data_IF_885974332731
#
_entry.id   IF_885974332731
#
_cell.length_a   1.000
_cell.length_b   1.000
_cell.length_c   1.000
_cell.angle_alpha   90.00
_cell.angle_beta   90.00
_cell.angle_gamma   90.00
#
_symmetry.space_group_name_H-M   'P 1'
#
loop_
_entity.id
_entity.type
_entity.pdbx_description
1 polymer ?
#
# COMPACT_ATOMS: atom_id res chain seq x y z
N UNK A 1 -21.15 6.14 -3.40
CA UNK A 1 -20.19 5.11 -4.09
C UNK A 1 -20.31 4.28 -5.32
N UNK A 2 -21.39 4.10 -6.14
CA UNK A 2 -21.60 3.23 -7.72
C UNK A 2 -20.94 4.21 -8.50
N UNK A 3 -20.89 5.85 -8.60
CA UNK A 3 -20.46 6.69 -9.15
C UNK A 3 -18.93 6.97 -9.46
N UNK A 4 -18.47 7.02 -7.97
CA UNK A 4 -16.78 6.97 -8.12
C UNK A 4 -16.05 5.48 -7.87
N UNK A 5 -15.23 5.21 -8.50
CA UNK A 5 -14.36 3.85 -8.81
C UNK A 5 -13.37 4.07 -6.95
N UNK A 6 -13.23 5.00 -7.15
CA UNK A 6 -12.59 5.19 -6.21
C UNK A 6 -12.67 5.71 -4.73
N UNK A 7 -14.10 5.56 -4.51
CA UNK A 7 -15.05 6.53 -3.49
C UNK A 7 -14.14 6.01 -1.79
N UNK A 8 -14.34 4.74 -2.00
CA UNK A 8 -14.00 3.23 -1.06
C UNK A 8 -12.45 4.03 -0.49
N UNK A 9 -11.58 4.42 -1.45
CA UNK A 9 -9.95 4.60 -1.15
C UNK A 9 -9.84 5.90 -0.70
N UNK A 10 -11.06 7.19 -0.77
CA UNK A 10 -11.02 8.08 -0.26
C UNK A 10 -11.47 8.09 1.55
N UNK A 11 -10.83 8.88 2.30
CA UNK A 11 -10.99 8.94 3.35
C UNK A 11 -11.80 10.32 3.74
N UNK A 12 -12.07 10.70 5.22
CA UNK A 12 -12.47 12.34 5.39
C UNK A 12 -11.44 13.43 5.96
N UNK A 13 -10.69 12.91 5.40
CA UNK A 13 -9.59 14.51 5.49
C UNK A 13 -9.24 14.98 4.03
N UNK A 14 -9.58 14.40 3.23
CA UNK A 14 -9.48 15.27 1.98
C UNK A 14 -7.55 14.94 1.67
N UNK A 15 -6.97 14.68 1.73
CA UNK A 15 -5.79 13.94 1.91
C UNK A 15 -5.27 14.58 0.67
N UNK A 16 -4.21 14.62 0.05
CA UNK A 16 -3.28 14.69 -1.29
C UNK A 16 -1.60 14.63 -1.00
N UNK A 17 -1.51 14.07 -1.89
CA UNK A 17 0.35 13.62 -1.77
C UNK A 17 0.65 14.31 -3.14
N UNK A 18 1.72 14.82 -2.40
CA UNK A 18 2.57 16.07 -3.50
C UNK A 18 4.11 15.50 -3.89
N UNK A 19 4.04 15.34 -4.95
CA UNK A 19 4.75 14.82 -5.83
C UNK A 19 6.27 15.70 -6.72
N UNK A 20 7.46 16.33 -6.50
CA UNK A 20 7.88 17.16 -7.34
C UNK A 20 8.58 15.93 -8.58
N UNK A 21 8.25 16.80 -9.91
CA UNK A 21 9.02 15.81 -10.89
C UNK A 21 10.76 16.35 -10.69
N UNK A 22 11.33 14.88 -11.40
CA UNK A 22 12.53 14.96 -11.64
C UNK A 22 12.81 14.60 -10.44
N UNK A 23 12.83 14.14 -9.70
CA UNK A 23 12.73 13.35 -7.93
C UNK A 23 12.65 12.14 -7.81
N UNK A 24 13.54 11.44 -7.23
CA UNK A 24 13.22 9.60 -7.04
C UNK A 24 13.99 9.65 -5.86
N UNK A 25 13.09 8.27 -5.09
CA UNK A 25 13.40 7.46 -3.91
C UNK A 25 12.96 8.54 -2.87
N UNK A 26 11.70 9.01 -3.10
CA UNK A 26 10.76 9.62 -2.36
C UNK A 26 11.10 10.76 -1.75
N UNK A 27 12.03 11.62 -2.48
CA UNK A 27 12.96 12.70 -1.96
C UNK A 27 11.63 13.74 -2.08
N UNK A 28 10.88 15.01 -0.77
CA UNK A 28 10.59 16.16 -1.23
C UNK A 28 8.81 15.31 -1.42
N UNK A 29 8.65 14.06 -1.21
CA UNK A 29 7.20 13.77 -1.42
C UNK A 29 6.40 13.95 0.07
N UNK A 30 5.38 14.61 0.12
CA UNK A 30 4.64 14.94 1.60
C UNK A 30 3.19 14.42 1.42
N UNK A 31 2.92 14.34 2.24
CA UNK A 31 1.10 14.67 2.22
C UNK A 31 0.89 15.27 2.83
N UNK A 32 -0.62 15.85 2.88
CA UNK A 32 -1.02 17.22 3.44
C UNK A 32 -2.91 17.12 2.89
N UNK A 33 -3.31 17.68 3.77
CA UNK A 33 -4.84 18.30 3.93
C UNK A 33 -5.19 19.77 3.57
N UNK A 34 -3.77 20.30 3.47
CA UNK A 34 -3.56 21.73 3.28
C UNK A 34 -3.78 22.58 2.20
N UNK A 35 -4.52 22.90 1.69
CA UNK A 35 -4.78 23.73 0.11
C UNK A 35 -3.34 25.12 0.26
N UNK A 36 -3.32 25.33 1.33
CA UNK A 36 -1.57 26.32 0.85
C UNK A 36 -0.68 25.85 1.03
N UNK A 37 -0.08 24.96 1.33
CA UNK A 37 0.74 24.27 1.42
C UNK A 37 0.97 23.29 -0.30
N UNK A 38 0.24 22.90 -0.67
CA UNK A 38 -0.29 22.25 -2.61
C UNK A 38 0.02 23.69 -2.98
N UNK A 39 -0.33 24.86 -2.95
CA UNK A 39 -0.31 25.73 -3.28
C UNK A 39 1.30 26.69 -3.80
N UNK A 40 1.86 26.37 -2.83
CA UNK A 40 3.03 27.40 -2.22
C UNK A 40 3.94 26.41 -3.02
N UNK A 41 4.20 24.65 -3.19
CA UNK A 41 4.96 23.87 -4.09
C UNK A 41 4.63 24.40 -5.70
N UNK A 42 3.82 25.08 -5.95
CA UNK A 42 3.36 25.96 -7.35
C UNK A 42 4.28 27.01 -7.49
N UNK A 43 4.23 27.46 -6.65
CA UNK A 43 4.96 29.29 -6.85
C UNK A 43 6.58 29.37 -7.00
N UNK A 44 7.04 27.96 -6.46
CA UNK A 44 8.57 27.97 -6.75
C UNK A 44 8.91 27.97 -8.41
N UNK A 45 9.65 28.78 -9.36
CA UNK A 45 9.91 28.67 -10.02
C UNK A 45 11.31 27.71 -10.86
N UNK A 46 11.38 26.48 -9.56
CA UNK A 46 12.51 25.45 -10.02
C UNK A 46 12.74 23.76 -10.34
N UNK A 47 10.74 23.71 -10.04
CA UNK A 47 10.01 22.78 -9.27
C UNK A 47 8.80 22.24 -10.14
N UNK A 48 8.13 21.63 -11.38
CA UNK A 48 6.83 21.01 -11.48
C UNK A 48 6.45 20.16 -10.52
N UNK A 49 5.22 20.09 -9.88
CA UNK A 49 4.51 19.38 -9.20
C UNK A 49 3.56 18.64 -9.35
N UNK A 50 3.16 17.44 -8.88
CA UNK A 50 2.13 16.69 -8.80
C UNK A 50 1.25 16.87 -7.80
N UNK A 51 0.31 16.78 -7.74
CA UNK A 51 -0.93 17.07 -7.01
C UNK A 51 -1.71 15.30 -7.15
N UNK A 52 -1.65 14.39 -6.04
CA UNK A 52 -2.58 13.20 -6.77
C UNK A 52 -3.58 12.83 -5.00
N UNK A 53 -4.78 12.74 -5.21
CA UNK A 53 -5.64 12.07 -4.18
C UNK A 53 -4.73 11.35 -3.79
N UNK A 54 -4.66 11.41 -2.30
CA UNK A 54 -3.67 10.45 -1.12
C UNK A 54 -5.46 9.30 -1.15
N UNK A 55 -4.80 7.87 -1.39
CA UNK A 55 -5.54 6.70 -0.57
C UNK A 55 -5.31 6.87 1.01
N UNK A 56 -6.33 7.09 1.31
CA UNK A 56 -6.23 7.43 2.89
C UNK A 56 -7.10 5.95 4.00
N UNK A 57 -7.37 5.65 3.06
CA UNK A 57 -8.32 4.16 3.39
C UNK A 57 -7.42 3.27 2.51
N UNK A 58 -5.90 2.86 2.45
CA UNK A 58 -4.94 1.51 2.13
C UNK A 58 -5.34 0.67 2.53
N UNK A 59 -5.26 -0.86 2.43
CA UNK A 59 -5.00 -2.09 2.72
C UNK A 59 -3.71 -1.86 3.55
N UNK A 60 -3.98 -2.34 4.62
CA UNK A 60 -3.18 -2.03 5.82
C UNK A 60 -2.54 -3.81 6.32
N UNK A 61 -1.33 -3.93 6.46
CA UNK A 61 -1.25 -5.63 7.22
C UNK A 61 -0.34 -4.88 8.23
N UNK A 62 -0.49 -5.62 9.75
CA UNK A 62 0.05 -5.60 10.98
C UNK A 62 0.24 -4.39 11.27
N UNK A 63 -0.59 -3.46 10.92
CA UNK A 63 -1.33 -2.25 11.01
C UNK A 63 -0.04 -1.12 9.86
N UNK A 64 0.42 -1.46 9.18
CA UNK A 64 1.68 -0.80 8.48
C UNK A 64 0.81 -0.20 6.72
N UNK A 65 1.23 0.28 6.49
CA UNK A 65 0.79 0.46 4.72
C UNK A 65 1.45 -0.37 4.23
N UNK A 66 1.63 -0.76 2.94
CA UNK A 66 2.29 -1.32 2.03
C UNK A 66 2.39 -0.82 0.49
N UNK A 67 3.40 -1.25 -0.59
CA UNK A 67 3.16 -1.69 -1.89
C UNK A 67 3.62 -2.50 -2.29
N UNK A 68 2.99 -2.78 -3.94
CA UNK A 68 3.63 -4.02 -4.00
C UNK A 68 4.52 -3.94 -5.27
N UNK A 69 5.97 -4.20 -5.73
CA UNK A 69 6.53 -4.07 -6.76
C UNK A 69 6.47 -5.03 -7.84
N UNK A 70 6.07 -5.06 -9.27
CA UNK A 70 5.60 -5.98 -9.94
C UNK A 70 6.97 -5.29 -11.17
N UNK A 71 7.44 -6.23 -11.48
CA UNK A 71 8.32 -6.47 -12.51
C UNK A 71 7.68 -6.61 -13.80
N UNK A 72 7.92 -5.51 -14.79
CA UNK A 72 7.73 -5.65 -16.35
C UNK A 72 8.88 -5.70 -17.10
N UNK A 73 9.26 -6.88 -18.43
CA UNK A 73 9.91 -6.41 -19.06
C UNK A 73 9.29 -6.47 -20.50
N UNK A 74 9.33 -4.79 -21.32
CA UNK A 74 9.38 -5.02 -22.48
C UNK A 74 9.88 -5.24 -23.82
N UNK A 75 9.99 -6.04 -24.40
CA UNK A 75 10.77 -6.77 -25.74
C UNK A 75 10.29 -5.92 -27.20
N UNK A 76 9.16 -5.68 -27.37
CA UNK A 76 8.89 -4.93 -28.48
C UNK A 76 7.45 -4.14 -28.97
N UNK A 77 8.15 -3.08 -29.37
CA UNK A 77 7.18 -1.81 -29.32
C UNK A 77 6.07 -2.17 -30.41
N UNK A 78 6.06 -2.99 -31.36
CA UNK A 78 5.36 -3.33 -32.71
C UNK A 78 5.54 -5.05 -32.71
N UNK A 79 5.09 -5.85 -33.21
CA UNK A 79 4.31 -6.01 -32.00
C UNK A 79 4.84 -5.64 -30.53
N UNK A 80 3.47 -4.74 -29.68
CA UNK A 80 3.61 -4.79 -28.23
C UNK A 80 4.35 -5.86 -27.57
N UNK A 81 5.42 -6.31 -27.08
CA UNK A 81 5.35 -7.38 -25.95
C UNK A 81 5.42 -6.81 -25.03
N UNK A 82 4.75 -7.41 -24.35
CA UNK A 82 4.96 -7.10 -22.19
C UNK A 82 4.83 -8.43 -21.30
N UNK A 83 6.44 -8.74 -20.87
CA UNK A 83 6.08 -10.09 -19.96
C UNK A 83 6.24 -9.20 -18.63
N UNK A 84 4.81 -9.94 -17.83
CA UNK A 84 5.27 -9.57 -16.57
C UNK A 84 6.45 -10.37 -15.85
N UNK A 85 6.88 -10.17 -14.89
CA UNK A 85 8.08 -11.07 -14.34
C UNK A 85 6.76 -12.08 -13.26
N UNK A 86 5.98 -13.28 -13.29
CA UNK A 86 5.18 -14.12 -12.89
C UNK A 86 5.95 -15.08 -11.60
N UNK A 87 5.58 -14.96 -10.32
CA UNK A 87 6.20 -15.46 -9.28
C UNK A 87 5.72 -16.87 -9.32
N UNK A 88 4.48 -16.88 -9.55
CA UNK A 88 3.59 -18.38 -9.67
C UNK A 88 4.41 -19.18 -10.44
N UNK A 89 5.07 -19.36 -11.21
CA UNK A 89 5.73 -20.03 -12.23
C UNK A 89 6.83 -20.23 -11.36
N UNK A 90 7.60 -19.64 -10.51
CA UNK A 90 8.83 -20.28 -9.72
C UNK A 90 8.75 -20.78 -8.53
N UNK A 91 7.54 -21.09 -7.76
CA UNK A 91 6.72 -21.29 -6.71
C UNK A 91 7.21 -23.09 -7.30
N UNK A 92 6.82 -23.27 -8.55
CA UNK A 92 6.75 -25.05 -9.09
C UNK A 92 7.98 -25.46 -9.13
N UNK A 93 9.62 -24.62 -9.04
CA UNK A 93 10.83 -24.87 -9.10
C UNK A 93 11.57 -24.65 -7.73
N UNK A 94 11.13 -24.30 -6.73
CA UNK A 94 11.49 -23.99 -5.86
C UNK A 94 12.51 -23.04 -5.35
N UNK A 95 13.36 -22.70 -6.47
CA UNK A 95 14.58 -21.97 -6.84
C UNK A 95 14.88 -20.81 -6.88
N UNK A 96 14.04 -19.59 -6.61
CA UNK A 96 14.38 -18.53 -5.96
C UNK A 96 13.57 -17.31 -5.29
N UNK A 97 12.38 -18.33 -4.94
CA UNK A 97 11.16 -17.27 -4.26
C UNK A 97 11.70 -16.36 -3.09
N UNK A 98 12.57 -16.72 -2.55
CA UNK A 98 13.34 -15.89 -1.27
C UNK A 98 14.19 -14.35 -1.60
N UNK A 99 14.33 -14.52 -2.53
CA UNK A 99 15.87 -13.19 -2.73
C UNK A 99 14.69 -12.08 -3.67
N UNK A 100 13.14 -11.93 -4.10
CA UNK A 100 12.64 -10.76 -4.79
C UNK A 100 11.20 -10.62 -3.78
N UNK A 101 11.71 -9.69 -3.39
CA UNK A 101 11.03 -8.99 -1.89
C UNK A 101 9.82 -8.39 -2.95
N UNK A 102 8.69 -8.74 -2.96
CA UNK A 102 7.46 -8.37 -3.50
C UNK A 102 6.61 -7.16 -3.00
N UNK A 103 6.34 -7.40 -1.11
CA UNK A 103 5.77 -5.73 -0.55
C UNK A 103 6.77 -5.35 -0.20
N UNK A 104 6.59 -3.99 -0.02
CA UNK A 104 7.72 -2.90 1.10
C UNK A 104 6.61 -2.51 2.06
N UNK A 105 6.57 -2.91 3.24
CA UNK A 105 6.61 -2.01 3.97
C UNK A 105 6.74 -0.23 4.97
N UNK A 106 5.84 0.42 5.12
CA UNK A 106 6.20 1.53 5.74
C UNK A 106 6.80 0.74 7.07
N UNK A 107 7.72 2.07 7.69
CA UNK A 107 8.26 1.56 9.19
C UNK A 107 7.06 1.94 10.34
N UNK A 108 6.61 2.37 10.29
CA UNK A 108 5.16 3.13 11.59
C UNK A 108 3.86 2.35 11.14
N UNK A 109 3.17 2.19 12.24
CA UNK A 109 1.61 1.94 12.02
C UNK A 109 1.42 3.00 11.18
N UNK A 110 0.19 2.78 10.23
CA UNK A 110 -0.57 3.81 9.53
C UNK A 110 -1.56 4.66 10.35
N UNK A 111 -0.97 5.85 10.26
CA UNK A 111 -2.12 6.68 11.04
C UNK A 111 -2.64 8.31 9.68
N UNK A 112 -3.71 7.77 9.06
CA UNK A 112 -4.30 9.00 8.25
C UNK A 112 -4.07 10.33 9.01
N UNK A 113 -3.95 10.43 10.19
CA UNK A 113 -4.34 11.81 10.57
C UNK A 113 -2.76 12.76 10.97
N UNK A 114 -1.58 11.48 11.56
CA UNK A 114 -0.36 12.08 11.35
C UNK A 114 0.13 11.92 10.18
N UNK A 115 0.01 13.35 9.40
CA UNK A 115 0.32 13.35 7.69
C UNK A 115 2.18 13.69 7.43
N UNK A 116 2.26 14.25 9.34
CA UNK A 116 3.66 14.73 9.63
C UNK A 116 4.71 13.14 9.31
N UNK A 117 4.14 12.32 9.64
CA UNK A 117 4.91 10.73 9.87
C UNK A 117 5.15 10.30 8.33
N UNK A 118 6.10 10.77 7.98
CA UNK A 118 6.62 10.06 6.87
C UNK A 118 6.79 8.41 6.29
N UNK A 119 7.32 7.80 7.98
CA UNK A 119 7.63 6.51 7.53
C UNK A 119 5.85 5.77 8.03
N UNK A 120 4.79 6.49 8.56
CA UNK A 120 3.69 5.48 7.89
C UNK A 120 3.48 5.82 6.59
N UNK A 121 3.64 6.80 6.29
CA UNK A 121 3.28 6.99 4.87
C UNK A 121 3.87 6.36 3.95
N UNK A 122 5.39 6.44 3.67
CA UNK A 122 6.11 6.32 2.43
C UNK A 122 6.43 4.97 2.61
N UNK A 123 6.69 3.96 1.97
CA UNK A 123 7.00 2.57 1.20
C UNK A 123 8.49 2.60 0.63
N UNK A 124 8.53 3.45 0.78
CA UNK A 124 10.32 4.00 -0.02
C UNK A 124 11.45 3.29 0.91
N UNK A 125 12.29 2.24 0.88
CA UNK A 125 13.60 1.46 1.50
C UNK A 125 14.47 2.97 1.93
N UNK A 126 14.18 3.91 0.51
CA UNK A 126 15.21 5.04 0.41
C UNK A 126 14.58 6.15 1.87
N UNK A 127 13.57 6.19 2.09
CA UNK A 127 12.96 6.84 3.07
C UNK A 127 13.27 5.92 4.59
N UNK A 128 12.21 5.05 4.36
CA UNK A 128 11.93 3.50 5.39
C UNK A 128 13.49 3.70 5.97
N UNK A 129 14.75 3.83 5.76
CA UNK A 129 16.10 3.29 6.39
C UNK A 129 16.59 4.08 7.36
N UNK A 130 16.00 5.26 7.48
CA UNK A 130 15.92 6.51 8.06
C UNK A 130 15.64 6.24 9.15
N UNK A 131 14.46 5.34 9.55
CA UNK A 131 13.53 5.26 11.01
C UNK A 131 13.84 4.65 12.27
N UNK A 132 13.98 5.03 12.68
CA UNK A 132 14.92 4.42 14.36
C UNK A 132 14.78 3.11 14.71
N UNK A 133 16.00 2.33 14.54
CA UNK A 133 15.71 1.18 14.98
C UNK A 133 15.99 0.16 13.67
N UNK A 134 15.58 0.65 12.45
CA UNK A 134 15.43 0.01 11.24
C UNK A 134 16.15 -1.42 10.67
N UNK A 135 17.70 -0.79 11.56
CA UNK A 135 18.56 -2.01 11.16
C UNK A 135 18.33 -3.39 12.10
N UNK A 136 17.45 -3.40 13.08
CA UNK A 136 16.91 -4.46 13.96
C UNK A 136 15.42 -4.72 13.46
N UNK A 137 14.84 -4.07 12.65
CA UNK A 137 13.50 -4.52 12.16
C UNK A 137 13.35 -4.88 10.72
N UNK A 138 14.54 -4.98 10.15
CA UNK A 138 14.61 -4.44 8.45
C UNK A 138 13.99 -5.67 7.97
N UNK A 139 14.27 -6.81 8.21
CA UNK A 139 13.85 -8.15 7.58
C UNK A 139 11.85 -8.10 7.63
N UNK A 140 11.56 -7.44 8.62
CA UNK A 140 10.28 -7.14 9.25
C UNK A 140 9.40 -6.33 8.07
N UNK A 141 10.59 -5.46 7.10
CA UNK A 141 9.82 -4.34 6.10
C UNK A 141 9.60 -4.61 4.77
N UNK A 142 9.58 -6.17 4.80
CA UNK A 142 9.47 -6.40 3.06
C UNK A 142 9.08 -8.18 3.20
N UNK A 143 8.03 -8.33 2.47
CA UNK A 143 7.44 -9.72 2.22
C UNK A 143 7.72 -10.19 0.85
N UNK A 144 8.01 -11.15 1.23
CA UNK A 144 8.07 -11.96 -0.48
C UNK A 144 6.27 -12.53 -0.82
N UNK A 145 6.79 -13.19 -1.72
CA UNK A 145 4.97 -12.97 -2.76
C UNK A 145 4.18 -14.84 -1.94
N UNK A 146 5.29 -15.25 -1.60
CA UNK A 146 4.64 -16.46 -0.44
C UNK A 146 4.22 -15.99 0.44
N UNK A 147 4.62 -15.42 1.54
CA UNK A 147 4.13 -14.61 3.08
C UNK A 147 3.35 -13.97 2.22
N UNK A 148 2.74 -13.06 1.03
CA UNK A 148 1.97 -12.27 1.00
C UNK A 148 0.71 -13.18 0.71
N UNK A 149 0.54 -14.41 -0.01
CA UNK A 149 -0.07 -14.87 -0.62
C UNK A 149 -0.70 -15.82 0.67
N UNK A 150 0.15 -16.65 1.49
CA UNK A 150 -0.24 -16.79 2.85
C UNK A 150 -0.84 -15.58 3.63
N UNK A 151 -0.65 -14.66 3.79
CA UNK A 151 -1.70 -13.61 4.70
C UNK A 151 -2.97 -13.56 3.90
N UNK A 152 -2.95 -13.36 2.76
CA UNK A 152 -4.45 -13.65 2.14
C UNK A 152 -5.36 -14.74 2.40
N UNK A 153 -4.89 -15.75 2.16
CA UNK A 153 -5.71 -17.19 2.52
C UNK A 153 -6.09 -16.98 3.96
N UNK A 154 -5.44 -16.44 4.89
CA UNK A 154 -5.63 -16.96 6.27
C UNK A 154 -6.78 -15.81 6.41
N UNK A 155 -6.85 -14.30 6.34
CA UNK A 155 -7.73 -13.62 5.74
C UNK A 155 -8.97 -13.84 5.00
N UNK A 156 -8.93 -14.69 4.37
CA UNK A 156 -10.23 -15.66 3.65
C UNK A 156 -10.92 -16.15 4.18
N UNK A 157 -10.24 -17.26 5.43
CA UNK A 157 -10.76 -17.77 6.11
C UNK A 157 -11.76 -17.48 7.07
N UNK A 158 -10.83 -16.50 7.52
CA UNK A 158 -11.35 -15.65 8.82
C UNK A 158 -12.26 -14.80 8.69
N UNK A 159 -12.16 -14.34 7.32
CA UNK A 159 -13.82 -13.19 6.93
C UNK A 159 -14.63 -14.57 6.70
N UNK A 160 -14.30 -15.93 5.82
CA UNK A 160 -15.67 -16.38 5.72
C UNK A 160 -15.94 -16.96 7.17
N UNK A 161 -15.18 -17.14 8.32
CA UNK A 161 -15.63 -17.81 9.62
C UNK A 161 -16.37 -16.64 10.25
N UNK A 162 -16.42 -14.81 10.14
CA UNK A 162 -16.95 -14.12 10.31
C UNK A 162 -18.39 -13.89 10.02
N UNK A 163 -18.64 -13.87 8.86
CA UNK A 163 -19.53 -14.46 8.36
C UNK A 163 -20.38 -15.48 8.67
N UNK A 164 -19.96 -16.66 9.16
CA UNK A 164 -20.70 -17.22 9.17
C UNK A 164 -21.20 -17.26 10.67
N UNK A 165 -20.42 -17.25 12.03
CA UNK A 165 -20.92 -16.74 13.16
C UNK A 165 -21.99 -15.26 13.33
N UNK A 166 -21.85 -14.56 12.11
CA UNK A 166 -22.45 -13.71 12.17
C UNK A 166 -24.24 -13.74 11.76
N UNK A 167 -24.35 -14.82 11.01
CA UNK A 167 -25.85 -15.75 10.64
C UNK A 167 -25.85 -16.65 11.44
N UNK A 168 -25.66 -17.23 12.48
CA UNK A 168 -25.45 -18.25 13.43
C UNK A 168 -26.17 -17.41 14.85
N UNK A 169 -25.77 -16.02 14.86
CA UNK A 169 -26.26 -15.43 16.14
C UNK A 169 -27.29 -14.60 15.47
N UNK A 170 -27.50 -13.76 14.45
CA UNK A 170 -28.72 -13.54 13.94
C UNK A 170 -30.12 -14.85 14.04
N UNK A 171 -29.48 -16.06 13.87
CA UNK A 171 -30.26 -17.38 13.42
C UNK A 171 -30.77 -17.48 15.28
N UNK A 172 -30.30 -17.55 16.01
CA UNK A 172 -30.49 -17.61 17.32
C UNK A 172 -30.96 -16.27 18.27
N UNK A 173 -30.50 -15.47 17.79
CA UNK A 173 -31.28 -14.23 18.33
C UNK A 173 -32.69 -14.07 17.79
N UNK A 174 -33.18 -14.44 16.21
CA UNK A 174 -34.70 -14.49 16.28
C UNK A 174 -35.06 -16.17 16.95
N UNK A 175 -34.62 -16.65 16.86
CA UNK A 175 -35.42 -17.90 17.48
C UNK A 175 -35.64 -17.86 19.26
N UNK A 176 -35.20 -16.49 20.17
CA UNK A 176 -35.41 -16.52 21.16
C UNK A 176 -36.79 -15.51 20.82
N UNK A 177 -37.42 -14.90 20.21
CA UNK A 177 -37.82 -13.99 19.95
C UNK A 177 -39.53 -14.33 19.75
N UNK A 178 -39.75 -15.69 19.63
CA UNK A 178 -40.95 -16.93 19.34
C UNK A 178 -41.47 -17.40 20.86
#
# INVERSE_FOLDING_TARGET
EDVDPQFHLYGDRNLWILKPAGKSRGRGIFVTDRLEEALDCGRGQEALWMAQKYIENPQIIRNKKFDVRQWACITSWQPMGIWFYDWAYLMYDNILSSSFNFLRFGFDDYDKADTGNKFAHLTNNSIVKYADKFEETKDDTMWDCEEYIAHLKVCEEAKQYRTRSLVEDDMDANAVED
#
